data_IF_404538382625
#
_entry.id   IF_404538382625
#
_cell.length_a   1.000
_cell.length_b   1.000
_cell.length_c   1.000
_cell.angle_alpha   90.00
_cell.angle_beta   90.00
_cell.angle_gamma   90.00
#
_symmetry.space_group_name_H-M   'P 1'
#
loop_
_entity.id
_entity.type
_entity.pdbx_description
1 polymer ?
#
# COMPACT_ATOMS: atom_id res chain seq x y z
N UNK A 1 22.04 -5.59 -1.85
CA UNK A 1 22.52 -5.24 -3.29
C UNK A 1 23.70 -4.29 -2.55
N UNK A 2 25.02 -5.14 -3.02
CA UNK A 2 26.55 -3.87 -2.69
C UNK A 2 26.69 -3.07 -3.43
N UNK A 3 26.72 -1.47 -3.32
CA UNK A 3 26.85 -0.70 -4.61
C UNK A 3 28.25 0.35 -4.17
N UNK A 4 28.99 -0.93 -4.57
CA UNK A 4 30.87 0.01 -4.71
C UNK A 4 30.79 0.99 -4.81
N UNK A 5 30.12 1.51 -6.60
CA UNK A 5 30.22 2.85 -7.41
C UNK A 5 29.35 3.43 -6.92
N UNK A 6 27.89 3.01 -5.88
CA UNK A 6 27.29 4.24 -5.71
C UNK A 6 26.03 4.39 -6.58
N UNK A 7 26.17 3.70 -7.61
CA UNK A 7 25.00 3.91 -9.23
C UNK A 7 23.64 3.76 -8.91
N UNK A 8 23.19 2.56 -7.61
CA UNK A 8 21.72 2.42 -7.70
C UNK A 8 21.27 2.99 -6.44
N UNK A 9 22.06 3.11 -5.04
CA UNK A 9 22.03 3.83 -4.17
C UNK A 9 21.57 5.49 -3.50
N UNK A 10 21.96 6.16 -4.54
CA UNK A 10 22.10 7.49 -4.38
C UNK A 10 21.15 8.51 -4.68
N UNK A 11 20.19 8.16 -5.31
CA UNK A 11 18.98 9.50 -5.74
C UNK A 11 17.70 9.18 -5.38
N UNK A 12 17.15 10.50 -5.91
CA UNK A 12 15.54 10.43 -5.57
C UNK A 12 14.60 9.14 -6.77
N UNK A 13 15.37 8.52 -7.89
CA UNK A 13 14.73 7.48 -8.57
C UNK A 13 15.80 6.50 -8.25
N UNK A 14 15.68 5.86 -7.96
CA UNK A 14 16.51 4.26 -7.67
C UNK A 14 17.34 4.02 -8.94
N UNK A 15 18.35 4.19 -9.67
CA UNK A 15 18.54 3.66 -10.76
C UNK A 15 20.29 4.80 -11.53
N UNK A 16 20.53 3.58 -12.48
CA UNK A 16 21.69 4.43 -13.03
C UNK A 16 20.66 5.67 -14.50
N UNK A 17 21.37 6.44 -14.95
CA UNK A 17 20.83 7.30 -15.77
C UNK A 17 21.93 7.35 -16.54
N UNK A 18 21.64 6.77 -17.77
CA UNK A 18 22.12 6.21 -19.16
C UNK A 18 21.72 6.80 -20.38
N UNK A 19 22.27 7.86 -20.92
CA UNK A 19 21.95 8.49 -22.31
C UNK A 19 23.36 8.43 -23.22
N UNK A 20 24.06 7.75 -23.19
CA UNK A 20 25.14 6.85 -23.75
C UNK A 20 26.11 5.96 -23.50
N UNK A 21 26.89 5.23 -24.39
CA UNK A 21 26.66 4.07 -24.22
C UNK A 21 28.81 4.31 -23.38
N UNK A 22 28.80 5.15 -23.06
CA UNK A 22 29.89 5.98 -22.03
C UNK A 22 29.38 6.38 -20.64
N UNK A 23 28.11 6.42 -20.54
CA UNK A 23 27.69 6.41 -19.50
C UNK A 23 27.54 4.94 -18.75
N UNK A 24 27.61 3.57 -19.28
CA UNK A 24 27.61 2.79 -18.79
C UNK A 24 29.17 2.26 -17.56
N UNK A 25 28.20 1.74 -16.61
CA UNK A 25 29.29 1.10 -15.91
C UNK A 25 30.25 0.27 -16.47
N UNK A 26 31.55 -0.19 -15.95
CA UNK A 26 32.31 -1.05 -16.45
C UNK A 26 31.95 -2.66 -16.50
N UNK A 27 31.82 -3.59 -17.46
CA UNK A 27 31.34 -4.70 -17.41
C UNK A 27 31.12 -5.45 -16.22
N UNK A 28 32.08 -5.20 -15.68
CA UNK A 28 32.83 -6.29 -14.85
C UNK A 28 31.56 -6.08 -13.83
N UNK A 29 31.09 -4.25 -13.48
CA UNK A 29 30.42 -3.64 -12.75
C UNK A 29 29.20 -4.47 -12.49
N UNK A 30 28.96 -4.19 -14.02
CA UNK A 30 27.58 -5.00 -14.38
C UNK A 30 26.89 -6.35 -14.14
N UNK A 31 28.14 -7.44 -14.70
CA UNK A 31 28.16 -8.22 -14.42
C UNK A 31 28.01 -9.27 -12.85
N UNK A 32 28.63 -8.06 -11.92
CA UNK A 32 28.66 -8.61 -10.71
C UNK A 32 27.33 -8.10 -9.72
N UNK A 33 26.26 -6.44 -10.41
CA UNK A 33 25.04 -6.41 -10.11
C UNK A 33 24.03 -7.50 -10.46
N UNK A 34 23.99 -8.66 -12.00
CA UNK A 34 23.54 -8.98 -12.10
C UNK A 34 23.41 -10.30 -11.70
N UNK A 35 24.48 -10.60 -10.84
CA UNK A 35 24.67 -11.83 -10.43
C UNK A 35 23.99 -11.63 -9.07
N UNK A 36 24.21 -10.48 -8.29
CA UNK A 36 24.05 -10.13 -7.02
C UNK A 36 22.16 -10.52 -6.85
N UNK A 37 21.91 -9.95 -8.09
CA UNK A 37 20.38 -9.59 -8.47
C UNK A 37 19.84 -10.98 -8.01
N UNK A 38 20.28 -12.25 -9.42
CA UNK A 38 19.79 -13.63 -9.07
C UNK A 38 20.19 -14.10 -7.69
N UNK A 39 20.97 -13.45 -7.07
CA UNK A 39 21.20 -14.69 -5.80
C UNK A 39 20.44 -13.92 -4.40
N UNK A 40 19.34 -12.44 -5.12
CA UNK A 40 18.38 -12.05 -4.09
C UNK A 40 17.13 -12.62 -4.39
N UNK A 41 16.46 -12.72 -5.98
CA UNK A 41 16.10 -13.39 -6.01
C UNK A 41 15.45 -15.19 -5.71
N UNK A 42 16.77 -15.97 -5.31
CA UNK A 42 17.10 -17.50 -5.00
C UNK A 42 16.11 -17.17 -3.61
N UNK A 43 16.72 -15.96 -2.78
CA UNK A 43 16.38 -15.74 -1.36
C UNK A 43 14.81 -15.63 -1.29
N UNK A 44 14.44 -16.66 -0.47
CA UNK A 44 12.30 -16.46 -0.21
C UNK A 44 11.93 -15.14 0.17
N UNK A 45 11.17 -14.95 -0.65
CA UNK A 45 10.83 -13.48 -0.09
C UNK A 45 10.83 -13.14 1.66
N UNK A 46 11.22 -12.18 1.77
CA UNK A 46 10.85 -11.53 3.18
C UNK A 46 9.27 -11.76 3.47
N UNK A 47 9.30 -12.11 4.68
CA UNK A 47 7.24 -12.54 4.92
C UNK A 47 7.17 -11.12 5.02
N UNK A 48 5.66 -11.56 4.10
CA UNK A 48 4.99 -10.34 3.96
C UNK A 48 4.66 -9.20 5.44
N UNK A 49 4.94 -8.56 5.61
CA UNK A 49 4.60 -7.72 7.05
C UNK A 49 3.22 -7.87 7.01
N UNK A 50 2.51 -8.71 8.61
CA UNK A 50 1.35 -8.54 8.74
C UNK A 50 0.81 -6.85 8.52
N UNK A 51 -0.59 -6.97 7.79
CA UNK A 51 -1.07 -5.49 7.77
C UNK A 51 -1.56 -4.90 9.17
N UNK A 52 -1.59 -4.44 9.81
CA UNK A 52 -1.93 -3.70 11.18
C UNK A 52 -3.19 -3.05 10.82
N UNK A 53 -3.88 -3.46 11.48
CA UNK A 53 -5.80 -3.08 11.32
C UNK A 53 -5.71 -1.94 12.55
N UNK A 54 -5.95 -1.09 13.04
CA UNK A 54 -6.63 -0.10 13.55
C UNK A 54 -7.63 -0.39 14.05
N UNK A 55 -8.22 0.10 15.50
CA UNK A 55 -9.24 -0.66 16.27
C UNK A 55 -10.63 0.10 15.32
N UNK A 56 -11.19 -0.17 15.53
CA UNK A 56 -12.76 0.28 14.81
C UNK A 56 -13.32 1.64 15.77
N UNK A 57 -13.27 2.63 15.51
CA UNK A 57 -13.94 3.22 16.09
C UNK A 57 -15.31 3.49 16.77
N UNK A 58 -15.91 3.86 17.92
CA UNK A 58 -17.19 3.62 18.00
C UNK A 58 -17.82 4.16 17.50
N UNK A 59 -18.26 5.56 16.87
CA UNK A 59 -18.78 6.06 15.88
C UNK A 59 -19.12 5.44 14.56
N UNK A 60 -17.68 4.82 13.83
CA UNK A 60 -18.17 4.16 12.76
C UNK A 60 -18.72 2.53 12.83
N UNK A 61 -18.29 2.43 14.05
CA UNK A 61 -19.24 1.04 14.63
C UNK A 61 -20.69 1.01 14.61
N UNK A 62 -21.13 2.19 15.48
CA UNK A 62 -22.59 2.48 15.37
C UNK A 62 -23.51 3.04 13.89
N UNK A 63 -22.48 3.49 13.16
CA UNK A 63 -22.64 3.37 11.56
C UNK A 63 -22.96 2.20 11.47
N UNK A 64 -22.25 0.98 11.06
CA UNK A 64 -22.16 0.21 10.82
C UNK A 64 -23.60 -0.82 11.32
N UNK A 65 -23.86 -0.71 12.43
CA UNK A 65 -24.82 -1.81 13.32
C UNK A 65 -25.99 -1.35 12.88
N UNK A 66 -26.08 0.13 12.28
CA UNK A 66 -27.16 0.48 11.15
C UNK A 66 -27.67 0.25 9.80
N UNK A 67 -26.66 -0.45 9.29
CA UNK A 67 -25.93 -1.31 7.83
C UNK A 67 -25.88 -2.60 7.84
N UNK A 68 -26.35 -3.09 8.28
CA UNK A 68 -26.34 -4.76 8.31
C UNK A 68 -25.21 -5.38 7.01
N UNK A 69 -25.78 -5.20 5.54
CA UNK A 69 -25.14 -5.15 4.29
C UNK A 69 -23.31 -4.44 4.28
N UNK A 70 -23.53 -3.53 4.85
CA UNK A 70 -21.96 -2.43 5.04
C UNK A 70 -21.66 -3.28 6.46
N UNK A 71 -21.99 -3.75 7.17
CA UNK A 71 -21.28 -4.69 8.48
C UNK A 71 -20.71 -6.01 7.81
N UNK A 72 -21.95 -6.59 7.01
CA UNK A 72 -21.35 -8.07 6.48
C UNK A 72 -19.81 -8.02 5.59
N UNK A 73 -19.88 -6.96 4.70
CA UNK A 73 -19.03 -6.86 3.32
C UNK A 73 -17.86 -6.07 4.37
N UNK A 74 -17.71 -5.32 5.55
CA UNK A 74 -16.57 -5.03 5.86
C UNK A 74 -15.77 -5.89 6.55
N UNK A 75 -16.87 -7.71 7.47
CA UNK A 75 -16.08 -7.69 8.42
C UNK A 75 -15.53 -8.99 6.71
N UNK A 76 -16.08 -9.36 5.73
CA UNK A 76 -15.76 -9.50 4.74
C UNK A 76 -14.29 -9.50 3.99
N UNK A 77 -14.29 -8.36 4.23
CA UNK A 77 -12.96 -7.61 3.71
C UNK A 77 -11.74 -8.06 3.92
N UNK A 78 -10.58 -8.26 3.02
CA UNK A 78 -9.13 -8.57 3.60
C UNK A 78 -9.02 -7.08 4.58
N UNK A 79 -7.71 -7.54 5.49
CA UNK A 79 -7.38 -6.64 6.51
C UNK A 79 -6.83 -5.51 5.88
N UNK A 80 -6.06 -5.13 4.35
CA UNK A 80 -5.98 -4.13 3.72
C UNK A 80 -6.98 -3.06 3.70
N UNK A 81 -8.12 -3.85 3.30
CA UNK A 81 -9.23 -2.76 2.83
C UNK A 81 -9.81 -2.29 4.38
N UNK A 82 -10.16 -2.75 4.94
CA UNK A 82 -10.80 -2.00 5.93
C UNK A 82 -9.31 -1.27 6.67
N UNK A 83 -8.82 -1.81 6.67
CA UNK A 83 -7.34 -0.19 6.92
C UNK A 83 -7.13 0.73 6.73
N UNK A 84 -8.00 1.16 5.04
CA UNK A 84 -7.71 1.58 4.39
C UNK A 84 -9.03 2.69 4.71
N UNK A 85 -10.03 1.87 4.94
CA UNK A 85 -11.71 3.14 5.51
C UNK A 85 -10.92 3.23 7.04
N UNK A 86 -10.64 2.77 8.45
CA UNK A 86 -10.23 2.67 9.70
C UNK A 86 -9.54 3.99 9.04
N UNK A 87 -7.99 4.28 8.88
CA UNK A 87 -6.91 5.23 8.37
C UNK A 87 -8.18 6.47 7.87
N UNK A 88 -8.50 6.43 7.36
CA UNK A 88 -9.31 7.60 6.22
C UNK A 88 -10.10 8.26 7.36
N UNK A 89 -10.56 7.41 8.15
CA UNK A 89 -12.02 7.70 9.34
C UNK A 89 -10.97 8.40 9.78
N UNK A 90 -9.58 7.92 10.61
CA UNK A 90 -9.20 8.68 11.73
C UNK A 90 -8.54 9.84 11.69
N UNK A 91 -8.22 9.61 10.24
CA UNK A 91 -7.11 10.97 10.01
C UNK A 91 -8.12 12.47 9.53
N UNK A 92 -9.73 12.17 9.87
CA UNK A 92 -10.53 13.21 10.04
C UNK A 92 -10.09 13.91 11.15
N UNK A 93 -9.53 15.12 11.44
CA UNK A 93 -9.83 15.46 13.01
C UNK A 93 -10.99 16.80 13.53
N UNK A 94 -11.12 17.29 12.35
CA UNK A 94 -12.51 17.67 12.67
C UNK A 94 -13.88 16.70 12.35
N UNK A 95 -15.20 16.71 13.37
CA UNK A 95 -15.64 15.94 13.73
C UNK A 95 -17.20 15.88 12.92
N UNK A 96 -17.14 16.74 11.90
CA UNK A 96 -18.09 17.13 11.18
C UNK A 96 -17.77 16.35 9.31
N UNK A 97 -15.97 16.35 9.23
CA UNK A 97 -15.50 15.59 8.47
C UNK A 97 -15.66 14.38 8.04
N UNK A 98 -15.44 13.77 9.82
CA UNK A 98 -15.25 12.82 10.33
C UNK A 98 -16.84 11.66 10.17
N UNK A 99 -17.50 12.74 10.24
CA UNK A 99 -19.10 11.83 10.45
C UNK A 99 -19.47 11.90 8.55
N UNK A 100 -18.98 13.03 7.59
CA UNK A 100 -19.00 12.54 6.12
C UNK A 100 -18.44 11.39 5.79
N UNK A 101 -17.28 11.13 5.93
CA UNK A 101 -16.29 9.72 5.92
C UNK A 101 -16.97 8.66 6.31
N UNK A 102 -17.36 8.78 7.59
CA UNK A 102 -18.56 7.45 8.03
C UNK A 102 -19.42 7.10 7.68
N UNK A 103 -20.41 8.03 6.72
CA UNK A 103 -21.43 8.10 6.28
C UNK A 103 -20.66 7.37 4.27
N UNK A 104 -19.74 8.17 4.22
CA UNK A 104 -19.48 7.52 2.51
C UNK A 104 -19.02 5.78 2.60
N UNK A 105 -18.13 6.03 4.25
CA UNK A 105 -17.57 4.87 4.13
C UNK A 105 -18.59 3.19 4.00
N UNK A 106 -19.97 3.98 4.55
CA UNK A 106 -21.13 2.68 5.01
C UNK A 106 -21.88 2.58 3.56
N UNK A 107 -21.85 3.60 3.01
CA UNK A 107 -22.21 3.77 1.04
C UNK A 107 -21.62 2.49 0.82
N UNK A 108 -20.34 3.23 0.17
CA UNK A 108 -19.56 2.23 0.00
C UNK A 108 -19.54 0.51 -0.07
N UNK A 109 -19.34 0.46 1.23
CA UNK A 109 -19.47 -0.65 2.12
C UNK A 109 -21.11 -1.65 1.89
N UNK A 110 -21.90 -0.82 1.50
CA UNK A 110 -23.19 -1.62 1.42
C UNK A 110 -22.88 -2.19 0.12
N UNK A 111 -22.52 -1.23 -0.83
CA UNK A 111 -22.24 -1.54 -2.28
C UNK A 111 -21.31 -2.54 -2.71
N UNK A 112 -20.18 -3.13 -1.74
CA UNK A 112 -19.50 -3.80 -1.76
C UNK A 112 -18.59 -3.20 -2.37
N UNK A 113 -17.98 -2.26 -1.95
CA UNK A 113 -16.63 -1.28 -2.86
C UNK A 113 -15.94 -1.08 -1.85
N UNK A 114 -14.30 -1.32 -1.99
CA UNK A 114 -13.63 -0.79 -0.94
C UNK A 114 -12.90 0.70 -1.12
N UNK A 115 -12.50 1.38 -0.40
CA UNK A 115 -12.37 2.95 -0.21
C UNK A 115 -11.72 3.48 -1.86
N UNK A 116 -11.02 2.59 -2.21
CA UNK A 116 -9.92 2.71 -3.14
C UNK A 116 -10.59 2.29 -4.61
N UNK A 117 -11.94 1.77 -4.81
CA UNK A 117 -12.36 1.04 -5.30
C UNK A 117 -12.41 2.08 -7.02
N UNK A 118 -12.39 3.50 -7.25
CA UNK A 118 -12.38 4.23 -8.44
C UNK A 118 -11.03 3.81 -9.12
N UNK A 119 -10.23 3.31 -8.54
CA UNK A 119 -8.56 3.80 -8.87
C UNK A 119 -8.10 1.95 -9.08
N UNK A 120 -9.28 1.11 -8.78
CA UNK A 120 -8.95 -0.53 -9.30
C UNK A 120 -9.37 -0.62 -11.01
N UNK A 121 -8.23 -0.44 -10.97
CA UNK A 121 -9.05 -0.84 -13.02
C UNK A 121 -9.36 -2.40 -12.80
N UNK A 122 -10.62 -2.44 -13.72
CA UNK A 122 -11.32 -3.89 -14.15
C UNK A 122 -10.19 -4.86 -14.89
#
# INVERSE_FOLDING_TARGET
MSDPEGLISGGSMNGIRVESLKDLPAQKTLVAYIREAIALNDKPAAAKRKVKVPAVPKDFKAALELNREAHANFDAFAPSYRRDHLEWILEARQPATRERRIAQSVEWLAEGKPRNWKYMKK
#
